data_IF_269800043599
#
_entry.id   IF_269800043599
#
_cell.length_a   1.000
_cell.length_b   1.000
_cell.length_c   1.000
_cell.angle_alpha   90.00
_cell.angle_beta   90.00
_cell.angle_gamma   90.00
#
_symmetry.space_group_name_H-M   'P 1'
#
loop_
_entity.id
_entity.type
_entity.pdbx_description
1 polymer ?
#
# COMPACT_ATOMS: atom_id res chain seq x y z
N UNK A 1 -19.15 21.67 18.99
CA UNK A 1 -18.03 20.44 18.74
C UNK A 1 -17.86 20.25 19.83
N UNK A 2 -17.95 18.95 20.82
CA UNK A 2 -17.48 18.34 22.04
C UNK A 2 -16.15 18.23 22.08
N UNK A 3 -15.73 18.34 23.43
CA UNK A 3 -14.64 18.43 23.76
C UNK A 3 -13.44 17.42 24.55
N UNK A 4 -12.87 17.15 23.99
CA UNK A 4 -11.35 16.63 25.01
C UNK A 4 -10.22 17.25 25.18
N UNK A 5 -10.05 16.92 26.37
CA UNK A 5 -8.90 17.76 27.42
C UNK A 5 -8.04 17.11 27.49
N UNK A 6 -6.46 17.41 27.13
CA UNK A 6 -5.28 15.68 27.28
C UNK A 6 -4.74 16.48 28.72
N UNK A 7 -3.98 15.67 29.09
CA UNK A 7 -3.38 15.78 30.46
C UNK A 7 -1.81 16.46 30.23
N UNK A 8 -1.82 17.12 31.19
CA UNK A 8 -0.98 18.03 31.54
C UNK A 8 0.76 17.25 30.86
N UNK A 9 1.61 17.46 29.86
CA UNK A 9 2.59 17.27 29.78
C UNK A 9 2.39 16.09 28.33
N UNK A 10 1.35 15.58 28.14
CA UNK A 10 0.89 15.01 26.83
C UNK A 10 0.73 15.55 25.61
N UNK A 11 0.56 17.09 25.57
CA UNK A 11 0.52 17.47 24.48
C UNK A 11 1.69 17.54 23.63
N UNK A 12 2.90 17.19 24.27
CA UNK A 12 3.60 17.53 23.21
C UNK A 12 3.96 16.34 21.90
N UNK A 13 3.43 15.83 21.79
CA UNK A 13 3.64 15.02 20.13
C UNK A 13 2.39 16.29 19.24
N UNK A 14 0.99 16.16 19.26
CA UNK A 14 0.37 17.38 18.58
C UNK A 14 0.97 18.18 18.49
N UNK A 15 1.74 19.31 19.24
CA UNK A 15 3.06 20.48 19.25
C UNK A 15 3.81 20.05 18.33
N UNK A 16 3.90 18.93 18.26
CA UNK A 16 5.22 18.62 16.99
C UNK A 16 4.17 18.08 15.78
N UNK A 17 3.18 18.13 15.85
CA UNK A 17 2.37 17.42 14.57
C UNK A 17 2.29 16.23 14.56
N UNK A 18 2.18 15.31 15.84
CA UNK A 18 1.81 13.55 15.31
C UNK A 18 0.31 14.14 15.25
N UNK A 19 -0.52 13.19 13.95
CA UNK A 19 -1.31 12.80 13.90
C UNK A 19 -2.89 12.07 14.68
N UNK A 20 -1.46 11.91 15.62
CA UNK A 20 -2.98 10.87 16.63
C UNK A 20 -2.86 11.28 18.07
N UNK A 21 -3.94 11.01 18.68
CA UNK A 21 -4.36 11.33 20.32
C UNK A 21 -4.31 10.11 20.64
N UNK A 22 -3.48 9.61 21.17
CA UNK A 22 -3.82 8.01 21.86
C UNK A 22 -4.48 8.27 23.99
N UNK A 23 -5.25 7.56 23.71
CA UNK A 23 -6.22 7.37 24.58
C UNK A 23 -5.87 7.55 26.40
N UNK A 24 -4.73 6.95 26.32
CA UNK A 24 -3.92 7.15 27.24
C UNK A 24 -3.19 8.61 27.66
N UNK A 25 -3.47 9.89 26.81
CA UNK A 25 -3.38 11.18 26.87
C UNK A 25 -4.38 11.87 27.40
N UNK A 26 -5.57 11.33 27.30
CA UNK A 26 -6.58 12.00 27.29
C UNK A 26 -7.02 12.27 29.03
N UNK A 27 -7.59 13.45 29.71
CA UNK A 27 -7.98 13.61 30.97
C UNK A 27 -9.32 13.17 31.26
N UNK A 28 -9.78 14.19 30.56
CA UNK A 28 -11.83 14.03 30.41
C UNK A 28 -12.09 14.16 29.12
N UNK A 29 -13.39 13.85 28.88
CA UNK A 29 -14.28 14.58 27.61
C UNK A 29 -15.04 14.63 27.53
N UNK A 30 -16.15 15.26 26.81
CA UNK A 30 -17.52 15.71 27.40
C UNK A 30 -18.02 14.18 27.01
N UNK A 31 -19.60 14.28 27.66
CA UNK A 31 -19.88 12.69 27.45
C UNK A 31 -20.71 12.46 26.58
N UNK A 32 -20.83 12.09 26.24
CA UNK A 32 -21.97 11.23 24.88
C UNK A 32 -21.27 11.51 23.94
N UNK A 33 -20.11 11.17 23.57
CA UNK A 33 -19.19 11.25 22.12
C UNK A 33 -19.16 10.02 21.29
N UNK A 34 -19.90 10.27 20.78
CA UNK A 34 -19.93 9.33 19.49
C UNK A 34 -18.55 9.01 18.85
N UNK A 35 -18.90 7.85 18.37
CA UNK A 35 -17.78 7.44 17.16
C UNK A 35 -17.98 7.69 15.57
N UNK A 36 -16.66 8.52 15.68
CA UNK A 36 -16.48 9.37 14.45
C UNK A 36 -16.96 10.33 14.28
N UNK A 37 -17.40 10.68 14.86
CA UNK A 37 -17.59 12.50 15.90
C UNK A 37 -16.35 13.66 15.69
N UNK A 38 -16.95 14.66 15.06
CA UNK A 38 -15.77 15.31 14.84
C UNK A 38 -15.83 16.74 16.35
N UNK A 39 -14.29 15.65 16.84
CA UNK A 39 -14.05 16.61 18.53
C UNK A 39 -12.95 17.83 17.80
N UNK A 40 -12.95 18.78 18.88
CA UNK A 40 -11.73 19.73 19.29
C UNK A 40 -10.89 19.10 20.23
N UNK A 41 -9.76 19.22 20.25
CA UNK A 41 -8.63 18.75 21.55
C UNK A 41 -8.00 19.93 21.90
N UNK A 42 -7.73 19.86 23.14
CA UNK A 42 -7.34 21.28 24.05
C UNK A 42 -6.58 20.84 24.88
N UNK A 43 -5.76 21.41 25.16
CA UNK A 43 -4.53 21.50 26.04
C UNK A 43 -5.29 21.50 27.69
N UNK A 44 -4.62 20.88 28.88
CA UNK A 44 -5.26 21.26 30.24
C UNK A 44 -5.76 22.40 30.66
N UNK A 45 -5.46 23.03 30.41
CA UNK A 45 -6.06 25.08 30.46
C UNK A 45 -7.13 24.92 29.62
N UNK A 46 -7.43 24.48 28.25
CA UNK A 46 -8.36 24.97 27.31
C UNK A 46 -8.18 25.60 26.51
N UNK A 47 -6.78 25.03 26.36
CA UNK A 47 -6.11 25.91 24.81
C UNK A 47 -6.20 25.23 23.33
N UNK A 48 -6.83 25.35 22.80
CA UNK A 48 -6.66 24.60 21.40
C UNK A 48 -5.46 24.01 21.01
N UNK A 49 -5.58 22.87 20.28
CA UNK A 49 -4.77 22.23 20.06
C UNK A 49 -4.66 21.26 18.53
N UNK A 50 -6.37 21.27 18.28
CA UNK A 50 -6.77 20.18 16.92
C UNK A 50 -7.99 20.16 17.09
N UNK A 51 -8.30 19.42 15.78
CA UNK A 51 -9.25 19.33 15.57
C UNK A 51 -9.60 17.77 14.42
N UNK A 52 -10.34 16.55 15.38
CA UNK A 52 -10.10 15.02 14.50
C UNK A 52 -11.08 14.35 14.75
N UNK A 53 -11.58 13.15 14.15
CA UNK A 53 -12.37 12.52 14.51
C UNK A 53 -12.10 11.35 15.61
N UNK A 54 -13.35 11.16 16.98
CA UNK A 54 -12.81 10.55 17.66
C UNK A 54 -13.31 8.80 17.44
N UNK A 55 -12.38 8.30 17.86
CA UNK A 55 -12.99 6.31 17.78
C UNK A 55 -12.29 6.22 19.00
N UNK A 56 -13.32 5.21 19.87
CA UNK A 56 -12.94 4.29 20.72
C UNK A 56 -11.56 3.49 20.64
N UNK A 57 -10.13 3.43 21.47
CA UNK A 57 -9.35 2.43 21.40
C UNK A 57 -8.20 3.46 21.76
N UNK A 58 -7.05 2.38 21.30
CA UNK A 58 -5.56 3.06 21.57
C UNK A 58 -5.57 4.53 20.83
N UNK A 59 -6.05 4.61 19.35
CA UNK A 59 -5.58 6.00 18.81
C UNK A 59 -7.21 6.47 19.03
N UNK A 60 -7.15 7.73 20.20
CA UNK A 60 -8.41 7.84 20.72
C UNK A 60 -8.91 8.98 19.69
N UNK A 61 -8.23 9.77 18.58
CA UNK A 61 -8.40 11.18 18.00
C UNK A 61 -7.53 11.00 16.71
N UNK A 62 -7.67 10.83 15.14
CA UNK A 62 -7.14 10.85 14.06
C UNK A 62 -7.78 12.23 13.75
N UNK A 63 -6.32 13.12 13.89
CA UNK A 63 -6.16 14.61 13.72
C UNK A 63 -6.48 14.84 12.56
N UNK A 64 -7.42 15.97 12.15
CA UNK A 64 -7.87 16.32 10.41
C UNK A 64 -7.41 17.74 10.32
N UNK A 65 -6.99 18.65 11.42
CA UNK A 65 -6.27 19.90 11.60
C UNK A 65 -5.94 20.25 12.85
N UNK A 66 -4.66 20.84 12.98
CA UNK A 66 -4.12 21.67 13.70
C UNK A 66 -4.55 23.11 13.87
N UNK A 67 -5.42 24.06 12.87
CA UNK A 67 -5.83 24.98 13.00
C UNK A 67 -7.34 24.64 13.13
N UNK A 68 -8.02 25.77 14.02
CA UNK A 68 -9.44 25.91 14.14
C UNK A 68 -10.34 26.48 13.37
N UNK A 69 -10.58 25.45 12.29
CA UNK A 69 -11.39 25.54 11.03
C UNK A 69 -12.50 24.61 11.33
N UNK A 70 -13.75 25.02 10.66
CA UNK A 70 -15.11 24.39 9.56
C UNK A 70 -14.62 23.35 9.12
N UNK A 71 -14.51 21.86 9.87
CA UNK A 71 -14.88 20.71 8.94
C UNK A 71 -15.91 20.53 7.98
N UNK A 72 -15.95 21.31 6.68
CA UNK A 72 -17.12 21.21 5.80
C UNK A 72 -16.43 21.12 4.56
N UNK A 73 -17.46 21.18 3.18
CA UNK A 73 -17.30 20.36 2.14
C UNK A 73 -15.53 21.44 1.37
N UNK A 74 -15.28 22.82 1.88
CA UNK A 74 -14.46 23.39 1.12
C UNK A 74 -13.13 22.91 2.03
N UNK A 75 -13.21 22.42 3.24
CA UNK A 75 -12.13 21.67 3.94
C UNK A 75 -11.17 19.93 2.88
N UNK A 76 -12.42 19.35 2.56
CA UNK A 76 -12.21 18.21 1.96
C UNK A 76 -11.77 18.64 0.72
N UNK A 77 -12.48 19.47 -0.01
CA UNK A 77 -12.09 20.01 -1.40
C UNK A 77 -10.58 20.25 -1.66
N UNK A 78 -10.10 20.97 0.04
CA UNK A 78 -8.40 21.43 0.22
C UNK A 78 -7.92 20.56 -0.20
N UNK A 79 -8.38 19.91 1.03
CA UNK A 79 -7.13 18.78 1.25
C UNK A 79 -6.85 17.64 0.51
N UNK A 80 -7.86 17.13 -0.63
CA UNK A 80 -8.25 16.84 -2.22
C UNK A 80 -7.21 17.59 -3.12
N UNK A 81 -7.64 18.78 -3.00
CA UNK A 81 -6.30 19.67 -3.96
C UNK A 81 -5.17 19.44 -3.57
N UNK A 82 -4.45 19.63 -2.26
CA UNK A 82 -3.40 19.17 -2.07
C UNK A 82 -2.38 18.18 -2.27
N UNK A 83 -3.65 17.05 -2.38
CA UNK A 83 -3.18 15.51 -2.49
C UNK A 83 -3.04 15.33 -3.89
N UNK A 84 -4.18 15.80 -4.88
CA UNK A 84 -3.85 15.78 -6.53
C UNK A 84 -2.53 16.89 -6.50
N UNK A 85 -2.55 18.13 -6.59
CA UNK A 85 -1.70 18.89 -6.99
C UNK A 85 0.07 17.87 -6.35
N UNK A 86 0.36 17.67 -5.42
CA UNK A 86 1.54 16.59 -5.18
C UNK A 86 1.92 15.70 -6.21
N UNK A 87 0.54 14.73 -6.69
CA UNK A 87 0.66 13.60 -7.87
C UNK A 87 1.16 14.33 -9.15
N UNK A 88 0.80 15.71 -8.84
CA UNK A 88 0.88 16.52 -10.08
C UNK A 88 2.10 17.16 -10.33
N UNK A 89 2.67 17.29 -9.04
CA UNK A 89 4.29 17.78 -8.85
C UNK A 89 5.41 16.70 -8.93
N UNK A 90 5.40 15.81 -8.91
CA UNK A 90 6.01 14.38 -9.17
C UNK A 90 5.37 13.65 -10.36
N UNK A 91 4.88 14.38 -11.17
CA UNK A 91 4.85 13.80 -12.58
C UNK A 91 3.81 12.62 -12.44
N UNK A 92 3.31 11.79 -11.40
CA UNK A 92 2.43 10.51 -11.54
C UNK A 92 0.76 10.82 -11.98
N UNK A 93 0.44 11.99 -11.56
CA UNK A 93 -0.69 12.32 -12.20
C UNK A 93 -1.03 13.10 -13.87
N UNK A 94 -2.04 12.81 -14.27
CA UNK A 94 -1.52 13.81 -15.70
C UNK A 94 -0.74 13.29 -16.82
N UNK A 95 -0.42 12.21 -16.34
CA UNK A 95 0.72 11.43 -17.00
C UNK A 95 0.27 10.70 -18.50
N UNK A 96 0.21 10.74 -19.73
CA UNK A 96 -0.16 9.73 -20.46
C UNK A 96 0.38 8.38 -20.06
N UNK A 97 0.83 8.08 -20.04
CA UNK A 97 1.42 6.69 -19.45
C UNK A 97 1.14 6.42 -18.21
N UNK A 98 0.38 7.04 -17.37
CA UNK A 98 0.31 6.39 -16.14
C UNK A 98 -1.12 6.85 -15.76
N UNK A 99 -1.82 6.45 -15.63
CA UNK A 99 -3.41 6.40 -15.01
C UNK A 99 -3.52 5.79 -13.53
N UNK A 100 -2.18 4.93 -13.10
CA UNK A 100 -2.61 4.02 -11.86
C UNK A 100 -1.92 4.80 -11.15
N UNK A 101 -2.53 5.43 -9.69
CA UNK A 101 -1.59 6.04 -8.49
C UNK A 101 -2.45 5.82 -7.33
N UNK A 102 -1.93 5.92 -5.85
CA UNK A 102 -2.80 6.42 -5.33
C UNK A 102 -2.51 7.82 -5.15
N UNK A 103 -3.72 8.14 -4.88
CA UNK A 103 -4.28 9.96 -4.44
C UNK A 103 -4.17 10.15 -3.13
N UNK A 104 -4.89 9.55 -2.30
CA UNK A 104 -4.67 10.16 -0.69
C UNK A 104 -4.11 8.49 -0.07
N UNK A 105 -3.33 8.87 0.98
CA UNK A 105 -2.19 8.07 1.55
C UNK A 105 -2.70 7.86 2.93
N UNK A 106 -3.64 8.10 3.54
CA UNK A 106 -3.85 8.67 4.94
C UNK A 106 -3.33 9.93 5.59
N UNK A 107 -2.07 9.31 6.40
CA UNK A 107 -2.09 10.22 7.58
C UNK A 107 -0.72 10.72 6.35
N UNK A 108 -0.19 10.62 5.55
CA UNK A 108 0.49 11.19 4.63
C UNK A 108 0.41 12.02 3.83
N UNK A 109 -1.01 12.25 3.19
CA UNK A 109 -1.73 13.36 3.14
C UNK A 109 -2.71 14.03 3.83
N UNK A 110 -2.53 14.05 5.35
CA UNK A 110 -3.51 14.78 5.95
C UNK A 110 -4.56 14.04 6.37
N UNK A 111 -5.30 13.42 5.95
CA UNK A 111 -6.57 12.11 5.91
C UNK A 111 -6.69 11.26 6.72
N UNK A 112 -6.14 10.84 7.97
CA UNK A 112 -6.04 9.89 8.84
C UNK A 112 -7.27 8.96 8.47
N UNK A 113 -6.51 7.52 7.97
CA UNK A 113 -7.21 6.44 7.89
C UNK A 113 -8.31 6.93 6.37
N UNK A 114 -7.92 7.60 5.55
CA UNK A 114 -8.10 7.57 4.01
C UNK A 114 -7.41 7.24 3.22
N UNK A 115 -8.00 6.18 2.49
CA UNK A 115 -7.14 5.80 1.15
C UNK A 115 -8.20 5.88 -0.54
N UNK A 116 -7.36 6.45 -1.41
CA UNK A 116 -7.79 6.42 -2.59
C UNK A 116 -6.82 6.05 -3.45
N UNK A 117 -7.22 5.21 -4.31
CA UNK A 117 -6.65 4.82 -5.05
C UNK A 117 -7.08 5.42 -6.90
N UNK A 118 -6.67 5.50 -7.84
CA UNK A 118 -7.10 6.00 -8.71
C UNK A 118 -6.80 4.57 -10.46
N UNK A 119 -7.34 4.63 -10.78
CA UNK A 119 -7.59 3.12 -11.92
C UNK A 119 -8.28 3.63 -13.06
N UNK A 120 -7.21 4.45 -14.11
CA UNK A 120 -7.98 5.34 -15.68
C UNK A 120 -8.75 5.97 -14.44
N UNK A 121 -10.24 5.69 -15.18
CA UNK A 121 -11.17 6.38 -14.70
C UNK A 121 -12.22 6.40 -13.15
N UNK A 122 -12.00 5.25 -13.19
CA UNK A 122 -12.27 4.40 -11.25
C UNK A 122 -11.36 4.99 -10.27
N UNK A 123 -11.94 5.77 -9.16
CA UNK A 123 -11.22 6.09 -8.05
C UNK A 123 -12.00 4.89 -7.23
N UNK A 124 -11.04 4.20 -6.49
CA UNK A 124 -11.65 3.36 -4.98
C UNK A 124 -11.57 3.75 -3.75
N UNK A 125 -12.14 4.05 -3.38
CA UNK A 125 -11.86 4.76 -1.72
C UNK A 125 -11.99 3.80 -0.44
N UNK A 126 -11.51 3.83 0.51
CA UNK A 126 -11.44 2.86 1.20
C UNK A 126 -11.26 3.87 2.88
N UNK A 127 -12.25 3.59 3.78
CA UNK A 127 -12.32 4.08 4.95
C UNK A 127 -11.29 3.32 6.07
N UNK A 128 -10.33 3.54 6.80
CA UNK A 128 -10.19 2.92 7.62
C UNK A 128 -10.07 3.29 9.14
N UNK A 129 -11.18 3.97 9.08
CA UNK A 129 -11.98 4.70 10.54
C UNK A 129 -13.31 4.82 10.11
N UNK A 130 -13.94 5.08 11.31
CA UNK A 130 -15.26 5.34 11.58
C UNK A 130 -15.53 7.36 10.87
N UNK A 131 -14.71 7.88 11.74
CA UNK A 131 -14.76 9.29 10.79
C UNK A 131 -14.98 9.73 9.58
N UNK A 132 -13.88 8.57 8.83
CA UNK A 132 -13.76 8.73 7.47
C UNK A 132 -14.87 7.86 6.38
N UNK A 133 -15.23 7.03 7.00
CA UNK A 133 -16.76 6.29 6.34
C UNK A 133 -17.45 7.15 6.69
N UNK A 134 -18.39 7.94 7.92
CA UNK A 134 -19.26 8.66 8.22
C UNK A 134 -19.26 9.76 7.10
N UNK A 135 -18.20 10.23 7.05
CA UNK A 135 -17.98 11.42 5.65
C UNK A 135 -18.04 11.31 4.51
N UNK A 136 -17.59 9.75 4.21
CA UNK A 136 -17.39 9.16 2.74
C UNK A 136 -18.32 10.00 1.41
N UNK A 137 -19.32 10.31 1.56
CA UNK A 137 -20.51 10.58 0.54
C UNK A 137 -19.65 12.41 0.16
N UNK A 138 -19.56 13.04 1.55
CA UNK A 138 -18.90 14.50 1.49
C UNK A 138 -17.61 14.69 1.00
N UNK A 139 -16.81 13.19 1.10
CA UNK A 139 -15.75 13.37 0.52
C UNK A 139 -15.69 13.20 -1.21
N UNK A 140 -16.30 11.79 -1.53
CA UNK A 140 -16.87 11.40 -2.76
C UNK A 140 -17.30 12.77 -3.61
N UNK A 141 -18.07 13.21 -3.54
CA UNK A 141 -18.56 14.51 -3.87
C UNK A 141 -17.81 15.50 -4.27
N UNK A 142 -16.84 16.11 -3.57
CA UNK A 142 -15.84 16.86 -3.40
C UNK A 142 -14.62 16.03 -4.15
N UNK A 143 -14.37 15.22 -4.21
CA UNK A 143 -13.14 14.26 -5.29
C UNK A 143 -13.64 14.90 -6.43
N UNK A 144 -14.93 13.96 -6.96
CA UNK A 144 -15.89 14.51 -8.40
C UNK A 144 -15.32 15.94 -8.97
N UNK A 145 -15.58 17.20 -8.02
CA UNK A 145 -15.15 18.52 -8.39
C UNK A 145 -13.94 18.25 -8.20
N UNK A 146 -13.10 18.28 -7.66
CA UNK A 146 -11.63 18.46 -7.66
C UNK A 146 -11.10 17.44 -8.53
N UNK A 147 -11.28 16.55 -9.24
CA UNK A 147 -10.88 15.57 -10.14
C UNK A 147 -11.58 16.48 -11.77
N UNK A 148 -12.71 17.05 -11.77
CA UNK A 148 -12.84 17.58 -12.65
C UNK A 148 -12.95 16.77 -14.02
N UNK A 149 -13.39 16.12 -14.07
CA UNK A 149 -14.36 15.21 -15.74
C UNK A 149 -13.15 14.38 -15.56
N UNK A 150 -11.92 13.68 -14.80
CA UNK A 150 -11.14 12.91 -14.73
C UNK A 150 -11.77 11.36 -14.34
N UNK A 151 -12.93 11.72 -13.24
CA UNK A 151 -13.48 10.11 -13.10
C UNK A 151 -14.84 10.11 -13.59
N UNK A 152 -14.97 8.93 -14.11
CA UNK A 152 -16.06 8.46 -14.11
C UNK A 152 -16.98 7.76 -13.06
N UNK A 153 -16.38 6.94 -12.22
CA UNK A 153 -16.67 6.58 -10.82
C UNK A 153 -15.72 6.45 -9.99
N UNK A 154 -16.76 6.48 -8.87
CA UNK A 154 -16.25 6.05 -7.21
C UNK A 154 -16.58 5.04 -6.75
N UNK A 155 -15.90 3.90 -6.34
CA UNK A 155 -16.43 2.60 -5.98
C UNK A 155 -15.57 2.96 -4.26
N UNK A 156 -16.92 2.55 -3.27
CA UNK A 156 -16.43 2.69 -1.82
C UNK A 156 -15.87 1.30 -1.71
N UNK A 157 -14.85 0.73 -1.15
CA UNK A 157 -14.83 -0.77 -0.52
C UNK A 157 -13.83 -0.90 0.61
N UNK A 158 -15.08 -0.97 1.46
CA UNK A 158 -14.21 -0.99 3.02
C UNK A 158 -14.70 -1.36 4.37
N UNK A 159 -15.56 -3.02 3.53
CA UNK A 159 -16.38 -3.88 4.34
C UNK A 159 -15.10 -4.84 4.89
N UNK A 160 -13.71 -5.01 4.62
CA UNK A 160 -12.69 -5.33 4.88
C UNK A 160 -11.83 -4.83 6.10
N UNK A 161 -12.03 -3.12 5.62
CA UNK A 161 -11.02 -2.20 6.50
C UNK A 161 -11.61 -2.02 7.71
N UNK A 162 -13.29 -1.83 7.67
CA UNK A 162 -13.76 -1.77 9.11
C UNK A 162 -14.88 -2.60 9.57
N UNK A 163 -13.98 -4.17 9.94
CA UNK A 163 -14.56 -5.28 10.10
C UNK A 163 -15.71 -5.51 11.34
N UNK A 164 -15.58 -4.39 11.92
CA UNK A 164 -16.00 -4.43 13.55
C UNK A 164 -17.68 -3.13 13.26
N UNK A 165 -17.44 -3.01 11.93
CA UNK A 165 -19.13 -2.17 11.75
C UNK A 165 -19.70 -3.46 11.03
N UNK A 166 -21.14 -3.51 11.70
CA UNK A 166 -22.34 -4.51 10.83
C UNK A 166 -22.92 -3.50 10.07
N UNK A 167 -23.79 -4.54 8.45
CA UNK A 167 -24.30 -3.82 7.56
C UNK A 167 -23.49 -3.13 6.79
N UNK A 168 -22.16 -2.91 6.39
CA UNK A 168 -21.25 -2.04 5.79
C UNK A 168 -21.15 -3.02 4.62
N UNK A 169 -21.64 -2.22 3.75
CA UNK A 169 -21.86 -2.44 1.82
C UNK A 169 -20.55 -1.76 1.09
N UNK A 170 -20.08 -2.68 -0.07
CA UNK A 170 -19.35 -1.68 -0.82
C UNK A 170 -20.01 -1.61 -1.97
N UNK A 171 -19.51 -0.38 -2.50
CA UNK A 171 -20.76 -0.22 -3.88
C UNK A 171 -20.29 1.68 -4.61
N UNK A 172 -20.56 1.86 -5.57
CA UNK A 172 -20.99 3.17 -6.27
C UNK A 172 -20.77 4.21 -5.25
N UNK A 173 -20.17 5.03 -5.25
CA UNK A 173 -20.78 6.66 -4.71
C UNK A 173 -20.85 7.54 -5.72
N UNK A 174 -20.43 7.43 -7.09
CA UNK A 174 -20.68 7.75 -8.04
C UNK A 174 -20.67 6.79 -8.92
N UNK A 175 -21.08 7.29 -10.13
CA UNK A 175 -21.08 6.02 -11.69
C UNK A 175 -21.21 5.07 -11.50
N UNK A 176 -21.27 4.01 -12.13
CA UNK A 176 -21.46 3.09 -12.17
C UNK A 176 -20.73 2.05 -13.32
N UNK A 177 -19.71 2.70 -13.77
CA UNK A 177 -18.87 1.59 -15.48
C UNK A 177 -17.92 0.26 -14.04
N UNK A 178 -18.14 -0.59 -15.37
CA UNK A 178 -17.02 -1.49 -14.19
C UNK A 178 -15.83 -2.04 -15.36
N UNK A 179 -15.36 -0.63 -16.39
CA UNK A 179 -14.00 -0.49 -17.17
C UNK A 179 -12.75 -0.42 -16.02
N UNK A 180 -12.19 -1.45 -15.79
CA UNK A 180 -11.39 -2.05 -15.18
C UNK A 180 -9.84 -1.93 -16.14
N UNK A 181 -9.59 -1.68 -17.12
CA UNK A 181 -8.27 -1.37 -17.59
C UNK A 181 -8.07 0.00 -17.55
N UNK A 182 -6.60 -0.23 -16.54
CA UNK A 182 -5.61 0.85 -16.14
C UNK A 182 -4.23 0.48 -16.99
N UNK A 183 -3.55 1.80 -16.96
CA UNK A 183 -2.25 2.16 -17.21
C UNK A 183 -1.51 2.35 -16.25
N UNK A 184 -0.22 1.59 -16.17
CA UNK A 184 1.10 1.72 -15.08
C UNK A 184 2.27 2.01 -16.25
N UNK A 185 2.88 3.21 -16.43
CA UNK A 185 4.42 3.02 -17.10
C UNK A 185 4.18 2.61 -18.26
N UNK A 186 3.02 2.63 -19.36
CA UNK A 186 2.49 2.37 -20.85
C UNK A 186 2.11 1.15 -20.23
N UNK A 187 2.50 0.09 -19.22
CA UNK A 187 2.13 -1.26 -19.75
C UNK A 187 0.15 -1.07 -18.95
N UNK A 188 -0.59 -2.08 -19.27
CA UNK A 188 -1.87 -2.06 -19.42
C UNK A 188 -2.36 -3.02 -18.57
N UNK A 189 -3.32 -3.15 -17.41
CA UNK A 189 -3.67 -3.82 -16.62
C UNK A 189 -4.70 -4.35 -16.27
N UNK A 190 -6.03 -5.22 -16.35
CA UNK A 190 -7.13 -5.56 -15.83
C UNK A 190 -7.16 -5.70 -14.24
N UNK A 191 -7.74 -4.44 -13.52
CA UNK A 191 -7.76 -4.38 -11.92
C UNK A 191 -8.95 -4.58 -11.78
N UNK A 192 -9.03 -5.83 -10.86
CA UNK A 192 -10.57 -6.46 -10.45
C UNK A 192 -10.17 -5.57 -8.63
N UNK A 193 -10.97 -4.60 -8.94
CA UNK A 193 -11.01 -3.47 -7.83
C UNK A 193 -12.59 -3.68 -7.32
N UNK A 194 -13.16 -4.78 -7.63
CA UNK A 194 -14.91 -4.61 -7.21
C UNK A 194 -14.21 -6.20 -5.97
N UNK A 195 -13.50 -7.12 -6.67
CA UNK A 195 -13.01 -8.61 -5.69
C UNK A 195 -12.22 -8.70 -5.41
N UNK A 196 -10.91 -8.14 -6.09
CA UNK A 196 -9.78 -8.03 -5.58
C UNK A 196 -9.16 -7.80 -4.53
N UNK A 197 -7.75 -7.83 -4.09
CA UNK A 197 -7.18 -7.52 -2.95
C UNK A 197 -6.80 -6.03 -2.67
N UNK A 198 -7.24 -5.50 -2.06
CA UNK A 198 -7.29 -4.08 -1.21
C UNK A 198 -7.97 -3.35 -2.12
N UNK A 199 -7.47 -2.42 -2.76
CA UNK A 199 -8.34 -1.60 -4.00
C UNK A 199 -7.97 -2.09 -4.96
N UNK A 200 -7.35 -3.44 -5.24
CA UNK A 200 -7.44 -3.75 -6.72
C UNK A 200 -6.13 -4.11 -7.33
N UNK A 201 -5.19 -3.76 -6.71
CA UNK A 201 -4.14 -3.77 -7.43
C UNK A 201 -2.87 -3.09 -6.44
N UNK A 202 -1.70 -3.44 -6.27
CA UNK A 202 -0.65 -3.23 -5.85
C UNK A 202 0.08 -1.97 -6.39
N UNK A 203 -0.63 -0.47 -6.31
CA UNK A 203 0.14 0.39 -6.35
C UNK A 203 1.69 1.19 -5.62
N UNK A 204 1.89 0.67 -4.88
CA UNK A 204 2.96 0.55 -3.46
C UNK A 204 4.45 0.03 -4.12
N UNK A 205 4.15 -0.60 -5.25
CA UNK A 205 5.20 -1.40 -6.14
C UNK A 205 5.55 -1.00 -7.73
N UNK A 206 5.02 0.31 -7.83
CA UNK A 206 4.99 0.46 -9.15
C UNK A 206 6.62 1.00 -9.19
N UNK A 207 7.46 1.96 -8.37
CA UNK A 207 8.77 2.26 -8.96
C UNK A 207 9.96 0.80 -8.70
N UNK A 208 9.29 0.03 -7.74
CA UNK A 208 10.27 -1.06 -7.63
C UNK A 208 9.95 -1.90 -8.77
N UNK A 209 8.83 -2.17 -9.42
CA UNK A 209 8.43 -2.80 -10.72
C UNK A 209 9.36 -2.17 -11.78
N UNK A 210 9.32 -0.83 -11.69
CA UNK A 210 10.40 -0.06 -12.53
C UNK A 210 11.89 -0.46 -12.68
N UNK A 211 12.87 -0.55 -11.15
CA UNK A 211 13.83 -0.62 -11.44
C UNK A 211 14.54 -2.15 -11.67
N UNK A 212 13.35 -2.77 -11.51
CA UNK A 212 13.44 -4.67 -12.17
C UNK A 212 13.79 -4.71 -13.17
N UNK A 213 12.68 -3.55 -14.02
CA UNK A 213 12.89 -4.47 -15.37
C UNK A 213 14.51 -4.11 -16.19
N UNK A 214 15.08 -3.03 -14.87
CA UNK A 214 16.43 -2.83 -16.13
C UNK A 214 17.52 -4.14 -15.77
N UNK A 215 17.11 -4.56 -14.88
CA UNK A 215 17.78 -6.17 -13.99
C UNK A 215 17.29 -7.17 -15.20
N UNK A 216 16.22 -7.62 -15.54
CA UNK A 216 15.67 -8.09 -16.72
C UNK A 216 16.03 -8.77 -18.10
N UNK A 217 16.96 -7.79 -18.95
CA UNK A 217 17.57 -8.30 -20.19
C UNK A 217 18.23 -9.67 -20.07
N UNK A 218 17.74 -10.43 -21.03
CA UNK A 218 18.44 -11.91 -21.11
C UNK A 218 18.16 -12.41 -20.03
N UNK A 219 17.83 -12.20 -19.06
CA UNK A 219 17.41 -13.26 -17.80
C UNK A 219 16.06 -14.40 -17.69
N UNK A 220 16.27 -15.47 -16.95
CA UNK A 220 15.44 -16.43 -16.48
C UNK A 220 14.48 -15.90 -15.44
N UNK A 221 13.43 -15.25 -15.15
CA UNK A 221 12.82 -14.55 -14.27
C UNK A 221 11.91 -15.68 -13.43
N UNK A 222 11.66 -15.67 -12.00
CA UNK A 222 10.93 -15.90 -11.07
C UNK A 222 10.24 -15.46 -10.39
N UNK A 223 8.75 -15.15 -10.33
CA UNK A 223 8.19 -14.08 -9.86
C UNK A 223 6.91 -14.83 -8.92
N UNK A 224 7.74 -14.69 -7.78
CA UNK A 224 6.70 -15.30 -6.30
C UNK A 224 5.86 -14.61 -5.61
N UNK A 225 4.55 -15.13 -5.46
CA UNK A 225 3.50 -14.21 -4.82
C UNK A 225 2.79 -13.18 -6.04
N UNK A 226 2.84 -13.83 -7.35
CA UNK A 226 2.87 -12.78 -8.20
C UNK A 226 1.61 -12.14 -8.22
N UNK A 227 0.62 -12.03 -7.78
CA UNK A 227 -0.58 -11.82 -7.76
C UNK A 227 -1.59 -11.80 -9.24
N UNK A 228 -1.42 -10.52 -9.57
CA UNK A 228 -1.99 -10.46 -11.49
C UNK A 228 -0.47 -9.83 -12.06
N UNK A 229 0.52 -10.14 -11.52
CA UNK A 229 1.29 -10.50 -12.94
C UNK A 229 2.65 -9.43 -12.78
N UNK A 230 2.07 -8.14 -11.43
CA UNK A 230 2.91 -6.97 -12.45
C UNK A 230 4.43 -6.99 -12.54
N UNK A 231 5.36 -7.40 -11.75
CA UNK A 231 6.44 -7.53 -11.87
C UNK A 231 6.93 -8.37 -13.19
N UNK A 232 6.37 -9.63 -13.60
CA UNK A 232 6.43 -10.14 -14.76
C UNK A 232 6.63 -9.46 -16.08
N UNK A 233 4.89 -8.47 -16.63
CA UNK A 233 5.16 -7.58 -17.34
C UNK A 233 6.54 -6.47 -17.54
N UNK A 234 6.61 -6.26 -16.62
CA UNK A 234 7.93 -5.16 -16.24
C UNK A 234 9.37 -6.15 -16.68
N UNK A 235 9.18 -6.83 -16.20
CA UNK A 235 10.19 -8.38 -16.80
C UNK A 235 10.41 -8.29 -18.39
N UNK A 236 9.27 -8.78 -18.48
CA UNK A 236 8.78 -9.13 -20.15
C UNK A 236 9.16 -7.74 -21.03
N UNK A 237 8.81 -6.62 -20.95
CA UNK A 237 9.28 -5.13 -21.58
C UNK A 237 10.77 -5.31 -21.32
N UNK A 238 11.05 -5.57 -20.06
CA UNK A 238 12.71 -5.49 -19.68
C UNK A 238 13.77 -6.67 -20.77
N UNK A 239 13.09 -7.20 -21.21
CA UNK A 239 14.02 -8.16 -22.20
C UNK A 239 14.16 -9.76 -21.94
N UNK A 240 13.62 -9.80 -20.91
CA UNK A 240 13.85 -11.29 -20.15
C UNK A 240 13.29 -12.34 -20.88
N UNK A 241 14.14 -13.51 -21.01
CA UNK A 241 14.26 -14.80 -21.36
C UNK A 241 12.97 -15.62 -21.62
N UNK A 242 12.95 -15.30 -20.24
CA UNK A 242 11.73 -16.43 -19.44
C UNK A 242 11.25 -16.11 -18.37
N UNK A 243 9.67 -15.60 -17.71
CA UNK A 243 9.35 -15.51 -16.96
C UNK A 243 8.72 -16.63 -16.06
N UNK A 244 8.77 -16.90 -15.10
CA UNK A 244 7.40 -17.75 -14.96
C UNK A 244 7.08 -16.97 -13.32
N UNK A 245 5.55 -17.02 -13.97
CA UNK A 245 4.69 -16.15 -12.51
C UNK A 245 4.08 -17.31 -11.38
N UNK A 246 4.42 -17.28 -10.10
CA UNK A 246 3.59 -18.38 -9.51
C UNK A 246 2.89 -17.20 -8.26
N UNK A 247 1.26 -18.17 -7.92
CA UNK A 247 0.49 -17.56 -6.85
C UNK A 247 0.07 -18.80 -6.58
N UNK A 248 -0.56 -18.59 -5.28
CA UNK A 248 -1.61 -19.61 -4.91
C UNK A 248 -2.95 -19.51 -5.02
N UNK A 249 -3.78 -18.29 -5.31
CA UNK A 249 -4.79 -18.05 -6.04
C UNK A 249 -5.09 -18.27 -7.92
N UNK A 250 -5.76 -19.33 -8.02
CA UNK A 250 -6.38 -19.60 -9.42
C UNK A 250 -7.09 -18.30 -10.26
N UNK A 251 -7.42 -17.30 -9.25
CA UNK A 251 -8.10 -16.09 -9.97
C UNK A 251 -7.04 -14.80 -10.39
N UNK A 252 -5.70 -15.04 -9.55
CA UNK A 252 -4.64 -14.66 -9.68
C UNK A 252 -3.85 -14.73 -11.15
N UNK A 253 -3.99 -16.04 -10.95
CA UNK A 253 -3.18 -16.30 -12.49
C UNK A 253 -3.94 -16.50 -13.34
N UNK A 254 -5.20 -16.50 -13.56
CA UNK A 254 -6.64 -16.54 -14.48
C UNK A 254 -5.80 -14.68 -15.23
N UNK A 255 -5.96 -13.71 -13.66
CA UNK A 255 -5.43 -12.42 -14.27
C UNK A 255 -4.59 -12.36 -15.17
N UNK A 256 -2.99 -12.73 -14.32
CA UNK A 256 -2.04 -12.21 -14.86
C UNK A 256 -1.90 -13.25 -16.52
N UNK A 257 -2.31 -13.81 -16.71
CA UNK A 257 -2.70 -14.47 -18.05
C UNK A 257 -3.48 -13.59 -19.15
N UNK A 258 -4.34 -13.41 -18.58
CA UNK A 258 -4.88 -11.87 -19.49
C UNK A 258 -4.46 -10.67 -19.38
N UNK A 259 -3.41 -10.62 -18.33
CA UNK A 259 -2.84 -9.25 -18.39
C UNK A 259 -1.46 -9.55 -19.59
N UNK A 260 -0.97 -10.59 -19.32
CA UNK A 260 0.14 -11.24 -20.36
C UNK A 260 -0.23 -10.87 -22.05
N UNK A 261 -1.23 -11.32 -22.16
CA UNK A 261 -1.94 -11.41 -23.64
C UNK A 261 -2.51 -10.21 -24.33
N UNK A 262 -3.01 -9.19 -23.47
CA UNK A 262 -3.24 -7.61 -23.15
C UNK A 262 -2.00 -6.83 -23.51
N UNK A 263 -0.79 -7.44 -22.97
CA UNK A 263 0.60 -6.30 -23.62
C UNK A 263 1.33 -7.01 -24.59
N UNK A 264 1.36 -8.51 -24.10
CA UNK A 264 2.43 -9.01 -25.21
C UNK A 264 1.48 -10.33 -26.26
N UNK A 265 0.73 -10.20 -26.35
CA UNK A 265 -0.13 -11.12 -27.64
C UNK A 265 0.51 -12.34 -28.54
N UNK A 266 0.37 -13.58 -27.59
CA UNK A 266 1.02 -14.37 -28.34
C UNK A 266 2.61 -15.17 -27.77
N UNK A 267 3.04 -13.90 -26.86
CA UNK A 267 4.44 -14.16 -26.13
C UNK A 267 4.28 -15.60 -25.85
N UNK A 268 5.26 -16.12 -25.62
CA UNK A 268 5.06 -17.76 -25.42
C UNK A 268 7.04 -17.68 -24.21
N UNK A 269 7.02 -16.61 -24.23
CA UNK A 269 8.07 -16.77 -22.61
C UNK A 269 7.65 -16.38 -21.21
N UNK A 270 6.60 -16.34 -21.72
CA UNK A 270 5.88 -16.33 -20.03
C UNK A 270 4.81 -17.61 -19.65
N UNK A 271 4.88 -18.18 -18.29
CA UNK A 271 4.24 -19.27 -17.74
C UNK A 271 3.94 -18.95 -16.47
N UNK A 272 2.54 -19.00 -16.40
CA UNK A 272 1.53 -18.99 -14.79
C UNK A 272 1.61 -20.38 -14.43
N UNK A 273 1.61 -20.48 -12.85
CA UNK A 273 1.49 -21.65 -12.68
C UNK A 273 0.70 -21.26 -10.77
N UNK A 274 -0.65 -22.21 -10.83
CA UNK A 274 -1.81 -21.71 -9.45
C UNK A 274 -0.68 -23.15 -8.26
N UNK A 275 0.13 -22.47 -7.38
CA UNK A 275 0.87 -23.15 -6.11
C UNK A 275 1.43 -22.47 -5.25
N UNK A 276 1.36 -22.86 -4.11
CA UNK A 276 1.99 -22.91 -2.94
C UNK A 276 3.78 -22.06 -3.08
N UNK A 277 3.64 -21.10 -2.86
CA UNK A 277 5.06 -20.16 -3.00
C UNK A 277 6.55 -21.33 -2.92
N UNK A 278 5.79 -21.37 -1.46
CA UNK A 278 7.31 -22.64 -1.23
C UNK A 278 7.43 -23.91 -1.75
N UNK A 279 6.38 -24.64 -1.71
CA UNK A 279 6.24 -26.08 -2.64
C UNK A 279 6.93 -25.93 -4.03
N UNK A 280 6.57 -24.62 -4.88
CA UNK A 280 7.28 -24.22 -6.00
C UNK A 280 8.66 -24.13 -5.92
N UNK A 281 8.93 -23.07 -5.01
CA UNK A 281 10.78 -23.04 -4.78
C UNK A 281 11.07 -24.37 -4.40
N UNK A 282 10.58 -25.21 -3.84
CA UNK A 282 11.39 -26.94 -3.39
C UNK A 282 11.52 -27.43 -4.66
N UNK A 283 10.53 -27.53 -5.62
CA UNK A 283 10.67 -28.02 -6.80
C UNK A 283 11.53 -27.36 -7.67
N UNK A 284 11.43 -26.25 -7.92
CA UNK A 284 11.95 -25.44 -9.07
C UNK A 284 13.73 -25.84 -9.38
N UNK A 285 13.69 -25.97 -10.17
CA UNK A 285 15.09 -26.14 -10.69
C UNK A 285 15.99 -24.48 -10.53
N UNK A 286 17.45 -24.87 -10.75
CA UNK A 286 18.12 -24.18 -10.38
C UNK A 286 18.09 -22.79 -11.70
N UNK A 287 17.59 -22.59 -12.12
CA UNK A 287 17.68 -21.95 -13.65
C UNK A 287 17.41 -20.56 -13.73
N UNK A 288 16.74 -19.83 -12.44
CA UNK A 288 16.28 -18.17 -12.24
C UNK A 288 18.06 -17.64 -12.02
N UNK A 289 18.05 -16.73 -13.29
CA UNK A 289 18.89 -15.18 -12.73
C UNK A 289 18.51 -14.25 -11.81
N UNK A 290 17.36 -13.92 -12.25
CA UNK A 290 16.28 -13.24 -11.26
C UNK A 290 15.23 -13.55 -10.34
N UNK A 291 15.41 -13.55 -9.18
CA UNK A 291 13.97 -14.34 -8.21
C UNK A 291 13.32 -12.94 -7.89
N UNK A 292 11.75 -12.71 -7.45
CA UNK A 292 11.37 -11.99 -7.27
C UNK A 292 10.33 -12.29 -5.81
N UNK A 293 10.51 -12.15 -4.73
CA UNK A 293 9.60 -12.18 -3.19
C UNK A 293 9.11 -11.29 -3.03
N UNK A 294 7.62 -11.01 -2.76
CA UNK A 294 7.19 -10.38 -2.82
C UNK A 294 5.57 -10.87 -1.92
N UNK A 295 5.97 -11.24 -0.93
CA UNK A 295 4.98 -12.19 -0.05
C UNK A 295 4.02 -11.52 0.77
N UNK A 296 2.40 -11.93 1.10
CA UNK A 296 1.78 -11.32 2.12
C UNK A 296 2.76 -10.87 3.18
N UNK A 297 1.99 -9.87 3.94
CA UNK A 297 2.59 -9.49 5.13
C UNK A 297 2.65 -10.68 6.24
N UNK A 298 3.36 -11.18 6.75
CA UNK A 298 3.37 -12.36 7.66
C UNK A 298 3.46 -12.07 9.13
N UNK A 299 3.30 -10.79 9.70
CA UNK A 299 3.01 -10.36 11.02
C UNK A 299 2.15 -9.39 10.85
N UNK A 300 1.06 -8.89 11.64
CA UNK A 300 0.01 -8.11 11.23
C UNK A 300 -0.06 -7.61 12.64
N UNK A 301 0.71 -8.13 13.74
CA UNK A 301 1.10 -7.16 15.01
C UNK A 301 1.99 -8.14 15.67
N UNK A 302 2.65 -7.11 16.76
CA UNK A 302 3.83 -7.73 17.89
C UNK A 302 4.02 -8.86 17.79
N UNK A 303 2.97 -9.76 18.43
CA UNK A 303 3.03 -11.02 19.00
C UNK A 303 3.67 -11.80 17.74
N UNK A 304 3.09 -11.59 16.34
CA UNK A 304 3.56 -12.66 15.32
C UNK A 304 4.88 -12.33 14.92
N UNK A 305 5.45 -10.85 15.65
CA UNK A 305 7.16 -10.67 14.58
C UNK A 305 8.24 -11.61 15.26
N UNK A 306 7.79 -12.72 15.85
CA UNK A 306 9.10 -13.55 15.93
C UNK A 306 8.90 -14.47 14.56
N UNK A 307 7.34 -15.38 14.27
CA UNK A 307 7.35 -16.13 13.64
C UNK A 307 7.61 -15.58 12.33
N UNK A 308 7.25 -14.80 11.82
CA UNK A 308 7.39 -13.52 10.82
C UNK A 308 9.16 -13.62 10.80
N UNK A 309 9.50 -13.12 11.33
CA UNK A 309 11.38 -13.00 10.60
C UNK A 309 11.51 -14.75 10.42
N UNK A 310 11.43 -15.65 11.20
CA UNK A 310 11.58 -16.85 10.57
C UNK A 310 10.20 -17.25 9.23
N UNK A 311 9.78 -16.58 9.03
CA UNK A 311 9.44 -17.10 7.88
C UNK A 311 9.96 -16.29 6.55
N UNK A 312 10.39 -15.19 6.70
CA UNK A 312 11.29 -14.60 6.02
C UNK A 312 12.91 -14.73 5.55
N UNK A 313 13.22 -15.63 7.22
CA UNK A 313 14.22 -16.45 7.11
C UNK A 313 14.07 -17.68 6.19
N UNK A 314 13.66 -18.17 6.21
CA UNK A 314 13.08 -19.54 5.62
C UNK A 314 13.03 -19.34 4.08
N UNK A 315 12.11 -18.09 3.42
CA UNK A 315 11.71 -18.22 1.97
C UNK A 315 12.72 -17.48 1.55
N UNK A 316 13.52 -16.03 1.96
CA UNK A 316 15.09 -16.29 1.43
C UNK A 316 15.94 -17.02 1.11
N UNK A 317 16.61 -18.02 2.48
CA UNK A 317 16.98 -19.19 2.26
C UNK A 317 17.37 -19.98 0.79
N UNK A 318 15.51 -20.62 0.92
CA UNK A 318 15.59 -21.26 -0.41
C UNK A 318 15.64 -20.76 -1.59
N UNK A 319 15.29 -18.90 -1.73
CA UNK A 319 15.51 -18.75 -2.97
C UNK A 319 16.88 -18.16 -3.57
N UNK A 320 18.02 -18.31 -1.94
CA UNK A 320 19.25 -18.16 -2.45
C UNK A 320 19.58 -19.54 -2.31
N UNK A 321 19.51 -20.59 -1.74
CA UNK A 321 19.56 -22.09 -2.70
C UNK A 321 19.44 -22.45 -4.16
N UNK A 322 18.22 -21.56 -4.73
CA UNK A 322 17.68 -21.57 -6.04
C UNK A 322 18.21 -20.63 -7.10
N UNK A 323 18.38 -19.89 -6.72
CA UNK A 323 19.06 -18.47 -7.87
C UNK A 323 20.85 -18.99 -8.22
N UNK A 324 20.57 -18.55 -9.73
CA UNK A 324 22.14 -18.91 -10.07
C UNK A 324 23.07 -18.06 -10.04
N UNK A 325 24.33 -18.56 -9.34
CA UNK A 325 25.47 -17.73 -9.20
C UNK A 325 25.46 -15.96 -10.14
N UNK A 326 25.54 -14.83 -9.57
CA UNK A 326 25.14 -14.04 -10.13
C UNK A 326 23.97 -13.33 -10.56
N UNK A 327 22.92 -13.90 -9.72
CA UNK A 327 21.75 -13.59 -10.15
C UNK A 327 21.26 -12.41 -9.09
N UNK A 328 20.39 -11.95 -9.37
CA UNK A 328 19.48 -10.77 -8.37
C UNK A 328 18.57 -11.26 -8.10
N UNK A 329 18.33 -11.09 -6.17
CA UNK A 329 16.94 -11.17 -5.76
C UNK A 329 16.30 -9.95 -5.58
N UNK A 330 15.21 -9.54 -5.72
CA UNK A 330 14.61 -8.82 -5.30
C UNK A 330 13.27 -9.76 -4.16
N UNK A 331 13.54 -8.65 -2.83
CA UNK A 331 12.91 -9.08 -1.35
C UNK A 331 12.24 -8.25 -0.99
N UNK A 332 10.76 -8.73 -0.47
CA UNK A 332 10.44 -7.43 0.21
C UNK A 332 9.68 -7.50 1.54
N UNK A 333 9.07 -6.83 2.26
CA UNK A 333 8.15 -6.99 3.32
C UNK A 333 6.89 -5.72 3.40
N UNK A 334 6.01 -6.19 3.40
CA UNK A 334 4.89 -5.00 3.77
C UNK A 334 4.68 -5.13 4.97
N UNK A 335 5.14 -5.55 6.10
CA UNK A 335 4.37 -6.30 7.35
C UNK A 335 5.00 -4.82 8.45
N UNK A 336 4.10 -3.63 8.70
CA UNK A 336 4.53 -2.72 9.69
C UNK A 336 5.05 -2.73 10.66
N UNK A 337 4.88 -3.78 11.12
CA UNK A 337 5.66 -4.12 12.85
C UNK A 337 7.39 -4.87 12.59
N UNK A 338 7.50 -5.38 10.92
CA UNK A 338 9.06 -5.85 10.69
C UNK A 338 9.67 -4.18 10.39
N UNK A 339 10.49 -4.21 11.00
CA UNK A 339 11.23 -2.90 10.86
C UNK A 339 11.70 -3.12 9.62
N UNK A 340 12.90 -2.74 9.46
CA UNK A 340 14.56 -2.19 8.33
C UNK A 340 15.40 -3.06 8.71
N UNK A 341 16.05 -2.95 10.09
CA UNK A 341 16.87 -3.74 10.63
C UNK A 341 16.49 -5.13 11.26
N UNK A 342 15.25 -5.43 11.04
CA UNK A 342 14.98 -6.92 11.26
C UNK A 342 14.37 -7.74 9.93
N UNK A 343 13.76 -7.00 9.15
CA UNK A 343 13.90 -7.13 7.36
C UNK A 343 15.60 -7.77 7.13
N UNK A 344 15.96 -7.10 7.44
CA UNK A 344 18.01 -6.83 6.71
C UNK A 344 18.35 -8.15 7.93
N UNK A 345 18.07 -8.21 8.76
CA UNK A 345 18.80 -9.46 9.60
C UNK A 345 18.04 -10.87 9.35
N UNK A 346 16.89 -10.46 9.10
CA UNK A 346 16.15 -12.03 8.38
C UNK A 346 17.19 -12.49 7.45
N UNK A 347 17.28 -11.52 6.33
CA UNK A 347 17.67 -12.06 5.03
C UNK A 347 18.93 -12.08 5.05
N UNK A 348 20.02 -11.83 6.04
CA UNK A 348 21.46 -11.58 6.12
C UNK A 348 21.45 -13.43 7.12
N UNK A 349 20.65 -13.02 7.93
CA UNK A 349 20.66 -14.82 8.36
C UNK A 349 20.42 -15.64 7.27
N UNK A 350 19.54 -16.02 6.31
CA UNK A 350 19.07 -16.44 5.40
C UNK A 350 20.47 -17.11 4.27
N UNK A 351 21.23 -15.68 3.87
CA UNK A 351 22.01 -15.91 3.11
C UNK A 351 23.42 -16.60 3.94
N UNK A 352 23.70 -16.40 5.01
CA UNK A 352 24.54 -17.37 5.68
C UNK A 352 24.12 -18.47 6.07
N UNK A 353 23.07 -18.84 6.52
CA UNK A 353 22.52 -20.20 5.83
C UNK A 353 22.53 -21.13 4.57
N UNK A 354 22.47 -20.26 3.94
CA UNK A 354 22.70 -20.40 2.56
C UNK A 354 24.26 -21.08 1.75
N UNK A 355 25.32 -20.38 2.55
CA UNK A 355 26.42 -20.07 2.36
C UNK A 355 26.50 -19.34 1.25
N UNK A 356 26.18 -18.34 0.52
CA UNK A 356 25.64 -17.57 -0.60
C UNK A 356 26.47 -16.13 0.27
N UNK A 357 27.50 -15.52 -0.89
CA UNK A 357 28.04 -14.33 -0.80
C UNK A 357 26.75 -13.13 -1.53
N UNK A 358 26.74 -12.30 -0.64
CA UNK A 358 25.46 -11.67 -0.83
C UNK A 358 25.88 -9.45 -0.86
N UNK A 359 25.68 -9.72 -1.79
CA UNK A 359 25.57 -7.62 -1.54
C UNK A 359 24.21 -6.91 -1.87
N UNK A 360 24.43 -6.01 -0.92
CA UNK A 360 22.89 -5.49 -1.09
C UNK A 360 23.52 -4.16 -2.23
N UNK A 361 22.24 -4.37 -3.31
CA UNK A 361 22.64 -2.76 -4.24
C UNK A 361 21.54 -1.95 -4.01
N UNK A 362 20.57 -1.99 -3.78
CA UNK A 362 19.58 -1.10 -3.51
C UNK A 362 18.60 -1.35 -2.23
N UNK A 363 18.50 -0.31 -1.55
CA UNK A 363 17.29 -0.87 -0.52
C UNK A 363 16.07 0.11 -1.11
N UNK A 364 15.12 -0.29 -1.11
CA UNK A 364 13.00 -0.23 -1.81
C UNK A 364 12.58 0.38 -0.54
N UNK A 365 11.26 1.17 -0.68
CA UNK A 365 10.63 1.40 0.12
C UNK A 365 9.08 1.63 -1.35
N UNK A 366 8.37 2.14 -0.03
CA UNK A 366 7.10 2.57 -0.77
C UNK A 366 7.42 3.83 -2.20
N UNK A 367 6.73 3.87 -2.90
CA UNK A 367 6.51 4.84 -3.98
C UNK A 367 6.36 6.34 -3.04
N UNK A 368 6.64 7.40 -4.10
CA UNK A 368 6.25 8.95 -3.56
C UNK A 368 4.70 9.21 -3.45
N UNK A 369 4.41 8.84 -4.45
CA UNK A 369 2.65 8.95 -4.40
C UNK A 369 2.25 8.37 -2.84
N UNK A 370 2.79 7.30 -2.04
CA UNK A 370 2.80 6.81 -0.68
C UNK A 370 3.18 7.52 -0.05
N UNK A 371 3.17 8.79 0.19
CA UNK A 371 3.86 9.60 1.11
C UNK A 371 3.83 9.55 2.78
N UNK A 372 4.74 9.54 3.15
CA UNK A 372 5.13 9.31 4.55
C UNK A 372 5.05 10.92 5.26
N UNK A 373 4.36 11.31 6.36
CA UNK A 373 4.26 12.49 7.19
C UNK A 373 5.62 12.03 8.24
N UNK A 374 6.28 13.78 7.97
CA UNK A 374 7.71 13.15 8.48
C UNK A 374 7.56 13.63 10.09
N UNK A 375 5.79 13.91 10.61
CA UNK A 375 5.78 13.95 12.11
C UNK A 375 4.90 12.67 12.28
N UNK A 376 4.73 11.72 11.64
CA UNK A 376 4.27 10.40 11.95
C UNK A 376 5.14 8.88 10.92
N UNK A 377 6.30 8.99 11.58
CA UNK A 377 6.85 7.59 11.23
C UNK A 377 6.49 6.67 10.81
N UNK A 378 5.70 5.98 11.66
CA UNK A 378 4.63 4.82 11.73
C UNK A 378 3.87 4.41 10.19
N UNK A 379 3.85 5.80 9.32
CA UNK A 379 3.36 5.87 7.64
C UNK A 379 4.53 4.49 7.02
N UNK A 380 5.40 4.90 7.50
CA UNK A 380 6.62 3.48 6.63
C UNK A 380 6.52 2.10 6.69
N UNK A 381 6.36 1.51 5.84
CA UNK A 381 5.39 0.03 5.99
C UNK A 381 6.04 -0.86 4.87
N UNK A 382 6.84 -0.67 3.79
CA UNK A 382 7.06 -1.47 2.58
C UNK A 382 8.57 -1.45 2.52
N UNK A 383 9.52 -2.16 3.32
CA UNK A 383 10.94 -2.45 2.99
C UNK A 383 11.49 -3.34 1.75
N UNK A 384 12.26 -3.31 1.19
CA UNK A 384 12.88 -4.17 -0.46
C UNK A 384 14.05 -3.71 -0.19
N UNK A 385 14.47 -4.98 -0.90
CA UNK A 385 16.17 -5.64 -0.97
C UNK A 385 16.41 -5.46 -2.29
N UNK A 386 17.27 -5.31 -2.79
CA UNK A 386 17.74 -5.63 -4.32
C UNK A 386 19.26 -6.23 -4.42
N UNK A 387 19.64 -7.64 -4.54
CA UNK A 387 20.85 -8.20 -4.17
C UNK A 387 21.56 -8.88 -5.03
N UNK A 388 22.48 -9.31 -4.87
CA UNK A 388 23.57 -9.34 -5.86
C UNK A 388 24.51 -10.63 -5.23
N UNK A 389 23.85 -12.25 -5.90
CA UNK A 389 24.38 -13.28 -4.96
C UNK A 389 25.12 -14.11 -5.72
N UNK A 390 26.40 -14.13 -5.11
CA UNK A 390 27.43 -15.20 -5.54
C UNK A 390 27.40 -16.38 -5.63
#
# INVERSE_FOLDING_TARGET
MKQIYLKRGKEESLLRFHPWVFSGAIQHADQGIEEGEIVRVLKNNGDFIAIGHYQAGSIAVRVLTFRDVTINDDFWASRLTSALKMRQSIGIADNPDNNTYRLVHGEGDMLPGLVIDVYGKTAVMQAHSIGMHLCRKAIANQLVRVMDGRLENIYYKSETTLPFMDDMENGFLYGGSEDNIAVENGLKFYVDWLRGQKTGFFVDQRENRSMLERFAKGKKVLNMFCYTGGFSFYAMRGGAELVHSVDSSAKAIELTNRNVELNFPGDQRHQAFCEDAFKYLEQAGDQYDLIILDPPAFAKHRGALHNALKGYTRLNNKAFQKIQPRGILFTFSCSQVVTKDHFRNAVFTAAAQAGRKVRILHQLHQPADHPINIYHPEGEYLKGLVLYVE
#
